data_IF_941675191906
#
_entry.id   IF_941675191906
#
_cell.length_a   1.000
_cell.length_b   1.000
_cell.length_c   1.000
_cell.angle_alpha   90.00
_cell.angle_beta   90.00
_cell.angle_gamma   90.00
#
_symmetry.space_group_name_H-M   'P 1'
#
loop_
_entity.id
_entity.type
_entity.pdbx_description
1 polymer ?
#
# COMPACT_ATOMS: atom_id res chain seq x y z
N UNK A 1 -2.20 -39.20 0.45
CA UNK A 1 -1.71 -37.92 1.07
C UNK A 1 -3.20 -37.09 1.22
N UNK A 2 -3.93 -37.61 2.04
CA UNK A 2 -5.24 -36.65 2.31
C UNK A 2 -4.74 -35.21 3.33
N UNK A 3 -4.50 -34.06 3.23
CA UNK A 3 -4.21 -32.92 3.88
C UNK A 3 -5.61 -32.38 3.38
N UNK A 4 -6.49 -32.14 4.40
CA UNK A 4 -7.54 -31.04 4.04
C UNK A 4 -7.15 -29.73 3.21
N UNK A 5 -7.10 -29.37 2.56
CA UNK A 5 -6.40 -28.06 2.09
C UNK A 5 -7.32 -26.82 2.54
N UNK A 6 -8.86 -27.12 2.92
CA UNK A 6 -9.63 -26.01 3.22
C UNK A 6 -9.43 -25.19 5.01
N UNK A 7 -7.98 -25.34 5.22
CA UNK A 7 -8.09 -24.52 6.47
C UNK A 7 -8.41 -22.99 6.75
N UNK A 8 -9.36 -22.85 7.03
CA UNK A 8 -9.78 -21.21 7.21
C UNK A 8 -8.29 -20.02 8.02
N UNK A 9 -7.77 -19.70 7.09
CA UNK A 9 -6.74 -18.90 7.33
C UNK A 9 -7.08 -17.26 7.48
N UNK A 10 -7.08 -16.72 8.97
CA UNK A 10 -7.80 -15.54 8.61
C UNK A 10 -7.01 -14.43 8.32
N UNK A 11 -5.63 -14.49 7.77
CA UNK A 11 -4.79 -13.27 7.18
C UNK A 11 -4.85 -13.05 6.26
N UNK A 12 -5.29 -13.91 4.99
CA UNK A 12 -5.73 -13.37 3.32
C UNK A 12 -6.93 -12.52 3.95
N UNK A 13 -8.55 -12.68 4.26
CA UNK A 13 -9.03 -11.46 4.04
C UNK A 13 -8.70 -10.45 5.30
N UNK A 14 -8.02 -10.27 6.03
CA UNK A 14 -7.63 -9.22 6.85
C UNK A 14 -6.60 -8.73 6.27
N UNK A 15 -5.52 -9.13 5.24
CA UNK A 15 -4.51 -8.66 4.35
C UNK A 15 -5.31 -7.65 3.42
N UNK A 16 -6.52 -8.16 2.72
CA UNK A 16 -6.74 -7.43 1.60
C UNK A 16 -7.53 -6.46 2.46
N UNK A 17 -8.46 -6.44 3.57
CA UNK A 17 -8.97 -5.17 3.84
C UNK A 17 -7.90 -4.19 5.14
N UNK A 18 -6.67 -4.60 5.17
CA UNK A 18 -5.33 -3.87 5.45
C UNK A 18 -5.01 -2.93 4.04
N UNK A 19 -4.99 -4.02 3.11
CA UNK A 19 -4.04 -3.26 1.86
C UNK A 19 -5.22 -1.99 1.49
N UNK A 20 -6.49 -2.41 1.49
CA UNK A 20 -7.60 -1.58 1.07
C UNK A 20 -7.83 -0.46 1.97
N UNK A 21 -7.92 0.00 3.05
CA UNK A 21 -7.34 0.76 4.03
C UNK A 21 -6.66 1.89 3.61
N UNK A 22 -5.26 0.92 4.03
CA UNK A 22 -3.91 1.16 3.32
C UNK A 22 -4.35 2.28 2.20
N UNK A 23 -4.41 1.68 1.10
CA UNK A 23 -4.19 2.69 0.34
C UNK A 23 -5.44 3.76 0.05
N UNK A 24 -6.48 3.43 0.56
CA UNK A 24 -7.55 4.88 0.74
C UNK A 24 -7.18 6.19 1.64
N UNK A 25 -6.46 5.52 2.53
CA UNK A 25 -5.24 6.71 3.75
C UNK A 25 -4.52 7.35 2.82
N UNK A 26 -3.33 6.15 1.81
CA UNK A 26 -2.87 6.98 1.27
C UNK A 26 -3.64 8.60 0.10
N UNK A 27 -4.53 8.02 -1.01
CA UNK A 27 -5.32 8.34 -1.39
C UNK A 27 -5.54 10.12 -0.83
N UNK A 28 -6.44 9.96 0.44
CA UNK A 28 -6.82 10.60 1.25
C UNK A 28 -5.58 11.98 1.35
N UNK A 29 -4.37 11.04 1.85
CA UNK A 29 -3.14 12.06 2.26
C UNK A 29 -2.29 12.52 1.15
N UNK A 30 -2.25 11.64 0.18
CA UNK A 30 -2.30 12.80 -1.38
C UNK A 30 -3.02 13.73 -1.68
N UNK A 31 -3.87 13.30 -2.07
CA UNK A 31 -5.04 14.80 -2.02
C UNK A 31 -5.02 15.87 -1.23
N UNK A 32 -4.87 15.63 0.33
CA UNK A 32 -4.29 16.79 1.10
C UNK A 32 -3.34 17.65 0.74
N UNK A 33 -2.25 17.34 -0.02
CA UNK A 33 -1.07 17.12 -0.07
C UNK A 33 -1.33 17.97 -1.47
N UNK A 34 -1.90 17.57 -2.73
CA UNK A 34 -1.92 18.15 -3.81
C UNK A 34 -2.21 19.78 -3.81
N UNK A 35 -2.76 20.18 -2.77
CA UNK A 35 -3.06 21.80 -2.95
C UNK A 35 -2.10 22.43 -2.45
N UNK A 36 -1.47 22.39 -1.50
CA UNK A 36 -0.08 23.20 -1.29
C UNK A 36 0.80 23.00 -2.29
N UNK A 37 1.11 21.42 -2.54
CA UNK A 37 1.84 21.36 -3.66
C UNK A 37 1.74 22.27 -5.10
N UNK A 38 0.76 22.22 -5.44
CA UNK A 38 0.24 23.07 -6.41
C UNK A 38 0.56 24.61 -6.94
N UNK A 39 1.24 25.04 -5.82
CA UNK A 39 1.45 26.90 -5.70
C UNK A 39 3.28 26.97 -5.95
N UNK A 40 3.60 25.56 -5.85
CA UNK A 40 5.13 25.70 -6.26
C UNK A 40 5.47 25.64 -7.99
N UNK A 41 6.72 25.68 -8.16
CA UNK A 41 7.24 25.94 -9.71
C UNK A 41 7.12 24.78 -10.14
N UNK A 42 6.37 24.27 -11.21
CA UNK A 42 6.46 22.89 -11.52
C UNK A 42 7.65 21.83 -11.48
N UNK A 43 8.59 22.39 -11.95
CA UNK A 43 10.12 21.85 -11.51
C UNK A 43 10.90 20.73 -10.38
N UNK A 44 9.67 21.58 -9.19
CA UNK A 44 9.42 21.08 -7.87
C UNK A 44 7.95 20.17 -8.03
N UNK A 45 7.01 20.42 -9.01
CA UNK A 45 6.19 19.65 -8.52
C UNK A 45 6.16 18.10 -9.04
N UNK A 46 7.12 18.47 -10.13
CA UNK A 46 7.39 16.70 -10.76
C UNK A 46 7.95 15.80 -10.11
N UNK A 47 9.02 16.37 -9.36
CA UNK A 47 10.06 14.87 -8.15
C UNK A 47 9.02 14.89 -7.49
N UNK A 48 8.42 15.74 -6.78
CA UNK A 48 7.22 15.09 -5.75
C UNK A 48 6.16 14.82 -6.00
N UNK A 49 5.63 15.15 -7.31
CA UNK A 49 4.43 13.66 -7.59
C UNK A 49 5.22 12.01 -7.82
N UNK A 50 6.34 12.34 -8.51
CA UNK A 50 7.11 10.78 -8.90
C UNK A 50 7.27 10.27 -7.62
N UNK A 51 8.11 11.07 -6.14
CA UNK A 51 7.80 10.27 -4.80
C UNK A 51 6.50 10.03 -4.69
N UNK A 52 5.56 10.43 -4.55
CA UNK A 52 4.47 10.33 -3.74
C UNK A 52 3.89 9.33 -5.12
N UNK A 53 4.02 8.76 -6.18
CA UNK A 53 3.84 7.76 -7.04
C UNK A 53 4.59 6.49 -7.00
N UNK A 54 5.48 6.61 -6.10
CA UNK A 54 6.61 5.53 -6.01
C UNK A 54 6.91 4.96 -4.33
N UNK A 55 6.87 5.94 -3.77
CA UNK A 55 6.98 5.48 -2.32
C UNK A 55 5.57 4.39 -1.35
N UNK A 56 4.74 4.67 -2.20
CA UNK A 56 3.68 3.41 -2.14
C UNK A 56 3.87 1.72 -1.85
N UNK A 57 4.56 1.58 -3.31
CA UNK A 57 5.39 0.60 -3.70
C UNK A 57 6.10 -0.12 -2.78
N UNK A 58 6.84 0.43 -1.90
CA UNK A 58 8.35 0.44 -0.73
C UNK A 58 7.44 -0.46 0.47
N UNK A 59 6.44 -0.58 0.84
CA UNK A 59 5.74 -1.43 1.87
C UNK A 59 4.98 -2.55 1.28
N UNK A 60 4.67 -2.47 -0.04
CA UNK A 60 3.37 -3.27 -0.46
C UNK A 60 4.37 -4.97 -1.15
N UNK A 61 5.62 -5.04 -0.88
CA UNK A 61 6.34 -5.92 -0.90
C UNK A 61 6.85 -7.09 0.18
N UNK A 62 7.06 -6.26 1.23
CA UNK A 62 6.89 -7.33 2.38
C UNK A 62 5.28 -7.18 3.03
N UNK A 63 4.51 -6.15 2.59
CA UNK A 63 2.86 -6.50 2.90
C UNK A 63 2.79 -8.25 2.60
N UNK A 64 2.59 -8.23 1.13
CA UNK A 64 1.94 -9.40 0.47
C UNK A 64 3.03 -10.37 0.69
N UNK A 65 4.17 -10.82 1.30
CA UNK A 65 4.81 -11.93 2.02
C UNK A 65 4.36 -12.13 3.42
N UNK A 66 4.08 -11.22 3.88
CA UNK A 66 3.56 -11.26 5.56
C UNK A 66 2.19 -11.99 5.17
N UNK A 67 1.50 -11.43 4.11
CA UNK A 67 -0.31 -12.08 3.76
C UNK A 67 0.01 -13.50 3.18
N UNK A 68 1.01 -14.31 2.61
CA UNK A 68 0.86 -15.31 1.86
C UNK A 68 1.96 -15.98 3.34
N UNK A 69 2.67 -15.53 3.64
CA UNK A 69 3.59 -16.85 4.43
C UNK A 69 3.33 -16.23 6.05
N UNK A 70 2.42 -15.55 6.58
CA UNK A 70 2.83 -15.05 7.62
C UNK A 70 4.11 -13.87 8.63
N UNK A 71 4.72 -14.56 7.31
CA UNK A 71 6.58 -14.06 8.46
C UNK A 71 6.71 -12.55 7.54
N UNK A 72 7.27 -11.32 8.02
CA UNK A 72 7.59 -10.58 7.66
C UNK A 72 9.23 -10.18 6.72
N UNK A 73 8.86 -11.07 5.92
CA UNK A 73 10.58 -11.73 5.05
C UNK A 73 11.24 -12.36 5.69
#
# INVERSE_FOLDING_TARGET
MNRPDWKPTWRKPVGIIALIVAMILYVVLVVTLIEPISRWHVLLQVPVYLILGVVWLLPLKRFLIWMETGRWG
#
